data_IF_314531865917
#
_entry.id   IF_314531865917
#
_cell.length_a   1.000
_cell.length_b   1.000
_cell.length_c   1.000
_cell.angle_alpha   90.00
_cell.angle_beta   90.00
_cell.angle_gamma   90.00
#
_symmetry.space_group_name_H-M   'P 1'
#
loop_
_entity.id
_entity.type
_entity.pdbx_description
1 polymer ?
#
# COMPACT_ATOMS: atom_id res chain seq x y z
N UNK A 1 -28.02 -7.07 9.73
CA UNK A 1 -28.69 -7.80 9.65
C UNK A 1 -30.30 -6.91 8.44
N UNK A 2 -29.90 -7.22 6.90
CA UNK A 2 -30.97 -6.34 6.33
C UNK A 2 -31.22 -7.59 5.21
N UNK A 3 -32.72 -8.20 4.82
CA UNK A 3 -33.38 -8.52 3.54
C UNK A 3 -32.48 -7.61 2.49
N UNK A 4 -32.31 -8.19 1.43
CA UNK A 4 -32.83 -7.52 -0.36
C UNK A 4 -33.50 -7.83 -0.57
N UNK A 5 -34.99 -7.18 -0.51
CA UNK A 5 -36.28 -7.85 -1.23
C UNK A 5 -36.10 -7.20 -2.47
N UNK A 6 -36.15 -8.07 -3.55
CA UNK A 6 -36.24 -7.97 -4.30
C UNK A 6 -37.54 -9.14 -4.76
N UNK A 7 -38.74 -8.58 -5.13
CA UNK A 7 -39.98 -9.85 -5.14
C UNK A 7 -39.37 -10.86 -6.08
N UNK A 8 -40.24 -12.42 -5.82
CA UNK A 8 -39.85 -13.35 -6.16
C UNK A 8 -40.58 -12.87 -7.31
N UNK A 9 -40.13 -13.07 -8.41
CA UNK A 9 -40.60 -12.73 -9.85
C UNK A 9 -40.35 -14.32 -10.47
N UNK A 10 -40.21 -15.01 -10.70
CA UNK A 10 -40.07 -16.39 -11.17
C UNK A 10 -39.29 -16.95 -11.57
N UNK A 11 -38.26 -18.46 -11.31
CA UNK A 11 -37.32 -19.05 -11.69
C UNK A 11 -37.77 -19.20 -12.69
N UNK A 12 -36.81 -18.88 -13.41
CA UNK A 12 -35.82 -18.77 -15.36
C UNK A 12 -35.14 -17.87 -15.45
N UNK A 13 -33.72 -19.03 -15.92
CA UNK A 13 -33.14 -18.43 -16.74
C UNK A 13 -31.54 -17.63 -15.68
N UNK A 14 -30.66 -17.88 -16.35
CA UNK A 14 -29.02 -17.29 -15.67
C UNK A 14 -29.40 -15.78 -16.56
N UNK A 15 -29.54 -14.69 -16.54
CA UNK A 15 -30.11 -13.80 -17.30
C UNK A 15 -28.95 -13.16 -16.53
N UNK A 16 -27.22 -12.92 -17.36
CA UNK A 16 -26.37 -12.30 -17.24
C UNK A 16 -26.59 -10.84 -16.80
N UNK A 17 -26.31 -9.95 -15.88
CA UNK A 17 -26.37 -8.69 -15.73
C UNK A 17 -26.13 -8.04 -17.00
N UNK A 18 -26.81 -7.23 -17.85
CA UNK A 18 -26.12 -6.31 -19.48
C UNK A 18 -24.82 -5.90 -19.27
N UNK A 19 -24.26 -6.60 -19.65
CA UNK A 19 -22.73 -5.65 -19.90
C UNK A 19 -22.71 -3.99 -20.38
N UNK A 20 -22.68 -3.48 -19.51
CA UNK A 20 -22.64 -1.86 -20.22
C UNK A 20 -21.41 -2.04 -21.51
N UNK A 21 -21.24 -0.35 -22.34
CA UNK A 21 -20.93 -0.45 -23.72
C UNK A 21 -19.56 -0.60 -23.52
N UNK A 22 -19.30 -0.11 -22.31
CA UNK A 22 -17.57 -0.23 -21.90
C UNK A 22 -16.88 -1.46 -21.41
N UNK A 23 -17.71 -2.73 -21.49
CA UNK A 23 -17.46 -3.98 -21.08
C UNK A 23 -16.34 -4.41 -19.53
N UNK A 24 -16.80 -3.45 -18.91
CA UNK A 24 -16.39 -3.65 -17.11
C UNK A 24 -17.89 -4.38 -16.71
N UNK A 25 -17.60 -5.47 -15.82
CA UNK A 25 -18.25 -6.15 -15.39
C UNK A 25 -18.69 -5.09 -13.75
N UNK A 26 -19.82 -5.10 -13.35
CA UNK A 26 -20.26 -4.76 -12.62
C UNK A 26 -20.34 -5.50 -11.19
N UNK A 27 -19.54 -5.28 -9.97
CA UNK A 27 -19.25 -6.62 -9.17
C UNK A 27 -20.08 -6.08 -7.96
N UNK A 28 -20.27 -4.98 -7.45
CA UNK A 28 -21.20 -4.41 -7.09
C UNK A 28 -21.79 -3.11 -7.01
N UNK A 29 -23.64 -3.03 -6.62
CA UNK A 29 -24.07 -1.77 -7.02
C UNK A 29 -23.42 -0.93 -5.52
N UNK A 30 -23.34 0.23 -5.95
CA UNK A 30 -22.83 1.51 -4.83
C UNK A 30 -24.45 1.60 -3.62
N UNK A 31 -23.80 1.09 -2.64
CA UNK A 31 -25.10 1.17 -1.65
C UNK A 31 -25.66 2.07 -0.33
N UNK A 32 -24.29 3.29 -0.71
CA UNK A 32 -24.30 4.82 0.10
C UNK A 32 -24.30 5.43 -0.42
N UNK A 33 -24.83 6.83 0.48
CA UNK A 33 -24.71 8.36 -0.41
C UNK A 33 -23.19 8.87 -1.12
N UNK A 34 -23.13 9.24 -1.95
CA UNK A 34 -21.90 9.75 -2.63
C UNK A 34 -21.62 11.27 -1.70
N UNK A 35 -22.61 11.81 -1.03
CA UNK A 35 -22.39 13.23 -0.52
C UNK A 35 -23.64 13.40 0.63
N UNK A 36 -23.54 13.90 1.77
CA UNK A 36 -25.02 14.49 2.30
C UNK A 36 -25.08 12.86 2.90
N UNK A 37 -27.10 13.09 2.73
CA UNK A 37 -27.76 11.99 3.23
C UNK A 37 -29.06 11.53 2.29
N UNK A 38 -28.94 10.06 2.16
CA UNK A 38 -30.01 9.29 1.50
C UNK A 38 -30.37 8.26 2.03
N UNK A 39 -31.45 8.22 1.80
CA UNK A 39 -32.47 7.46 2.25
C UNK A 39 -32.82 5.93 1.85
N UNK A 40 -32.91 4.80 2.70
CA UNK A 40 -32.66 3.76 1.50
C UNK A 40 -33.84 3.00 1.69
N UNK A 41 -35.33 2.71 1.79
CA UNK A 41 -36.32 2.08 2.89
C UNK A 41 -36.73 2.74 4.06
N UNK A 42 -36.32 2.44 5.11
CA UNK A 42 -36.29 3.34 6.03
C UNK A 42 -35.64 3.59 7.22
N UNK A 43 -34.41 3.73 6.63
CA UNK A 43 -32.87 3.90 7.13
C UNK A 43 -32.37 5.40 6.16
N UNK A 44 -31.92 5.96 7.14
CA UNK A 44 -31.71 7.32 6.32
C UNK A 44 -30.17 6.96 6.86
N UNK A 45 -29.14 7.33 5.87
CA UNK A 45 -27.98 7.41 6.15
C UNK A 45 -27.28 8.34 5.40
N UNK A 46 -26.27 9.16 6.19
CA UNK A 46 -25.31 10.24 6.19
C UNK A 46 -24.01 9.94 6.13
N UNK A 47 -23.32 10.78 4.93
CA UNK A 47 -21.75 10.87 4.98
C UNK A 47 -21.37 11.64 5.32
N UNK A 48 -20.44 10.89 6.36
CA UNK A 48 -19.78 11.57 7.55
C UNK A 48 -18.39 12.21 7.15
N UNK A 49 -17.67 11.22 7.13
CA UNK A 49 -16.22 11.47 6.57
C UNK A 49 -15.75 10.21 5.45
N UNK A 50 -14.57 10.82 4.31
CA UNK A 50 -14.04 9.64 3.84
C UNK A 50 -12.07 9.99 3.87
N UNK A 51 -11.73 8.68 4.26
CA UNK A 51 -10.25 8.43 3.80
C UNK A 51 -10.14 7.30 3.35
N UNK A 52 -9.30 8.08 2.22
CA UNK A 52 -8.88 7.29 0.77
C UNK A 52 -6.87 6.88 1.23
N UNK A 53 -6.76 5.73 1.22
CA UNK A 53 -5.59 5.01 1.48
C UNK A 53 -5.52 4.29 0.31
N UNK A 54 -4.26 4.11 0.15
CA UNK A 54 -3.17 3.49 -1.13
C UNK A 54 -4.26 2.32 -1.29
N UNK A 55 -4.24 1.20 -0.85
CA UNK A 55 -5.26 0.08 -0.24
C UNK A 55 -6.53 -0.63 -0.13
N UNK A 56 -6.69 1.05 0.81
CA UNK A 56 -8.22 0.96 1.25
C UNK A 56 -9.02 2.27 1.58
N UNK A 57 -10.77 2.27 1.43
CA UNK A 57 -10.76 3.07 2.08
C UNK A 57 -11.82 3.04 3.27
N UNK A 58 -12.01 4.07 3.76
CA UNK A 58 -12.91 3.98 5.37
C UNK A 58 -13.79 5.20 5.00
N UNK A 59 -14.90 4.86 4.89
CA UNK A 59 -16.47 6.09 4.69
C UNK A 59 -17.03 5.66 6.25
N UNK A 60 -17.58 6.89 7.34
CA UNK A 60 -18.13 7.27 8.33
C UNK A 60 -19.19 7.17 7.47
N UNK A 61 -20.10 6.54 8.49
CA UNK A 61 -21.62 6.96 8.48
C UNK A 61 -22.35 7.64 9.91
N UNK A 62 -23.52 8.30 9.85
CA UNK A 62 -24.56 8.57 10.69
C UNK A 62 -25.80 7.86 10.12
N UNK A 63 -25.90 6.61 11.20
CA UNK A 63 -27.50 6.00 10.91
C UNK A 63 -28.29 7.00 11.60
N UNK A 64 -29.47 6.34 11.96
CA UNK A 64 -30.58 7.32 12.98
C UNK A 64 -29.67 6.41 14.38
N UNK A 65 -29.20 7.31 15.58
CA UNK A 65 -28.35 7.44 16.64
C UNK A 65 -27.41 6.25 16.97
N UNK A 66 -26.73 5.82 15.60
CA UNK A 66 -25.83 4.60 15.24
C UNK A 66 -24.49 5.42 14.85
N UNK A 67 -23.30 5.02 14.62
CA UNK A 67 -22.04 5.70 13.49
C UNK A 67 -21.58 3.67 13.37
N UNK A 68 -21.79 3.99 12.05
CA UNK A 68 -21.22 2.88 10.93
C UNK A 68 -20.34 2.87 10.25
N UNK A 69 -18.97 2.46 10.58
CA UNK A 69 -17.66 2.58 9.50
C UNK A 69 -17.70 1.52 8.27
N UNK A 70 -17.58 1.72 7.18
CA UNK A 70 -17.48 1.06 6.18
C UNK A 70 -15.97 1.00 5.76
N UNK A 71 -15.46 -0.48 5.37
CA UNK A 71 -13.92 -0.61 4.92
C UNK A 71 -14.08 -1.08 3.57
N UNK A 72 -13.85 -0.39 2.42
CA UNK A 72 -13.25 -0.95 1.20
C UNK A 72 -12.23 -1.48 1.03
N UNK A 73 -11.96 -2.68 0.74
CA UNK A 73 -10.24 -2.96 0.27
C UNK A 73 -10.27 -2.90 -1.22
N UNK A 74 -9.36 -2.47 -1.78
CA UNK A 74 -9.09 -1.90 -3.16
C UNK A 74 -8.16 -2.76 -3.69
N UNK A 75 -7.26 -3.52 -3.27
CA UNK A 75 -6.27 -3.95 -3.61
C UNK A 75 -6.52 -5.05 -3.60
N UNK A 76 -7.60 -5.93 -3.94
CA UNK A 76 -7.80 -7.07 -4.70
C UNK A 76 -8.47 -7.18 -5.88
N UNK A 77 -6.73 -7.88 -6.62
CA UNK A 77 -7.27 -7.96 -8.46
C UNK A 77 -8.07 -8.78 -9.00
N UNK A 78 -8.36 -8.21 -10.45
CA UNK A 78 -9.11 -8.93 -10.58
C UNK A 78 -9.81 -10.38 -10.84
N UNK A 79 -8.39 -10.87 -10.99
CA UNK A 79 -8.12 -12.24 -11.46
C UNK A 79 -7.37 -13.01 -10.19
N UNK A 80 -7.54 -14.22 -9.58
CA UNK A 80 -6.89 -14.51 -8.86
C UNK A 80 -6.60 -13.41 -7.25
N UNK A 81 -5.76 -14.14 -6.52
CA UNK A 81 -5.37 -13.10 -5.25
C UNK A 81 -4.39 -12.77 -4.94
N UNK A 82 -4.48 -11.19 -4.00
CA UNK A 82 -3.08 -10.65 -4.25
C UNK A 82 -2.04 -11.36 -3.95
N UNK A 83 -0.67 -10.85 -4.96
CA UNK A 83 -0.01 -11.52 -4.23
C UNK A 83 1.26 -11.65 -3.46
N UNK A 84 0.88 -10.85 -2.54
CA UNK A 84 1.33 -10.44 -1.09
C UNK A 84 0.01 -10.09 0.14
N UNK A 85 0.35 -10.88 1.28
CA UNK A 85 -0.97 -10.64 1.70
C UNK A 85 -0.96 -9.31 2.90
N UNK A 86 0.94 -9.40 2.93
CA UNK A 86 0.51 -7.62 3.84
C UNK A 86 -0.29 -6.57 3.63
N UNK A 87 -0.84 -6.31 2.58
CA UNK A 87 -2.13 -5.32 2.58
C UNK A 87 -3.31 -5.53 3.06
N UNK A 88 -3.48 -7.07 3.24
CA UNK A 88 -4.65 -7.19 3.81
C UNK A 88 -4.71 -7.59 5.16
N UNK A 89 -3.34 -8.12 6.02
CA UNK A 89 -3.08 -8.17 7.22
C UNK A 89 -3.13 -6.52 7.86
N UNK A 90 -2.89 -5.79 7.11
CA UNK A 90 -2.95 -4.06 7.40
C UNK A 90 -4.09 -3.53 7.52
N UNK A 91 -4.63 -4.27 6.71
CA UNK A 91 -6.52 -3.62 6.62
C UNK A 91 -6.80 -4.25 7.41
N UNK A 92 -7.40 -5.49 8.18
CA UNK A 92 -7.89 -6.19 9.01
C UNK A 92 -6.95 -5.59 10.66
N UNK A 93 -6.40 -5.69 10.52
CA UNK A 93 -5.43 -4.36 11.63
C UNK A 93 -6.61 -3.60 12.17
N UNK A 94 -6.23 -2.89 11.24
CA UNK A 94 -7.27 -1.29 11.12
C UNK A 94 -8.75 -1.80 11.50
N UNK A 95 -9.30 -2.73 10.48
CA UNK A 95 -10.63 -2.77 10.97
C UNK A 95 -10.70 -3.32 12.14
N UNK A 96 -10.25 -4.30 13.00
CA UNK A 96 -10.49 -4.72 14.20
C UNK A 96 -10.51 -4.00 15.31
N UNK A 97 -8.94 -2.81 15.08
CA UNK A 97 -9.08 -1.48 15.79
C UNK A 97 -9.94 -0.59 16.11
N UNK A 98 -10.78 -0.31 14.69
CA UNK A 98 -12.19 0.49 14.70
C UNK A 98 -13.10 -0.03 14.88
N UNK A 99 -13.28 -1.66 15.21
CA UNK A 99 -14.87 -2.21 15.56
C UNK A 99 -14.80 -2.25 16.88
N UNK A 100 -15.97 -1.30 17.49
CA UNK A 100 -16.49 -1.29 19.43
C UNK A 100 -16.55 -2.95 19.72
N UNK A 101 -16.32 -3.38 20.88
CA UNK A 101 -16.41 -4.53 21.56
C UNK A 101 -17.94 -4.96 21.67
N UNK A 102 -18.70 -4.20 21.73
CA UNK A 102 -19.86 -3.67 22.28
C UNK A 102 -21.11 -3.88 20.61
N UNK A 103 -20.29 -4.08 19.33
CA UNK A 103 -20.97 -4.32 18.36
C UNK A 103 -21.42 -5.44 18.21
N UNK A 104 -22.50 -5.37 17.19
CA UNK A 104 -23.07 -6.66 16.57
C UNK A 104 -21.83 -7.13 15.37
N UNK A 105 -22.30 -8.26 15.29
CA UNK A 105 -22.02 -8.95 14.08
C UNK A 105 -21.32 -8.28 12.96
N UNK A 106 -19.90 -8.03 12.50
CA UNK A 106 -19.43 -7.81 11.52
C UNK A 106 -19.84 -8.02 9.82
N UNK A 107 -20.27 -7.09 9.28
CA UNK A 107 -21.27 -7.02 8.24
C UNK A 107 -19.74 -7.54 7.37
N UNK A 108 -19.55 -8.41 6.50
CA UNK A 108 -18.63 -8.37 5.16
C UNK A 108 -19.20 -9.31 4.19
N UNK A 109 -18.93 -8.49 2.51
CA UNK A 109 -19.60 -8.88 1.59
C UNK A 109 -18.16 -8.58 0.18
N UNK A 110 -18.72 -8.89 -0.85
CA UNK A 110 -17.97 -8.95 -2.44
C UNK A 110 -18.79 -8.74 -3.28
N UNK A 111 -18.55 -9.10 -4.37
CA UNK A 111 -19.57 -9.98 -5.27
C UNK A 111 -20.71 -10.94 -4.68
N UNK A 112 -20.49 -12.24 -4.87
CA UNK A 112 -21.59 -12.93 -4.58
C UNK A 112 -21.61 -13.25 -2.72
N UNK A 113 -20.35 -12.76 -2.10
CA UNK A 113 -20.02 -12.95 -0.83
C UNK A 113 -19.65 -14.31 -0.43
N UNK A 114 -18.73 -15.00 -1.11
CA UNK A 114 -18.38 -16.50 -0.57
C UNK A 114 -17.01 -16.42 -1.01
N UNK A 115 -16.25 -15.90 -1.48
CA UNK A 115 -14.93 -15.43 -2.32
C UNK A 115 -13.98 -14.96 -1.12
N UNK A 116 -13.80 -13.63 -1.80
CA UNK A 116 -13.07 -12.89 -1.07
C UNK A 116 -13.69 -12.90 1.16
N UNK A 117 -14.74 -12.55 0.66
CA UNK A 117 -15.43 -12.84 2.01
C UNK A 117 -15.07 -13.95 3.07
N UNK A 118 -15.34 -14.84 2.19
CA UNK A 118 -14.69 -16.28 3.38
C UNK A 118 -12.97 -15.83 3.65
N UNK A 119 -12.27 -15.52 2.78
CA UNK A 119 -11.10 -15.48 3.10
C UNK A 119 -10.79 -14.33 3.91
N UNK A 120 -11.18 -12.80 3.97
CA UNK A 120 -11.37 -12.46 5.37
C UNK A 120 -12.00 -12.79 6.67
N UNK A 121 -12.82 -13.58 6.66
CA UNK A 121 -13.80 -14.11 7.66
C UNK A 121 -12.42 -15.25 8.26
N UNK A 122 -11.91 -16.02 7.59
CA UNK A 122 -11.09 -17.45 7.98
C UNK A 122 -9.65 -17.17 8.56
N UNK A 123 -9.02 -15.31 7.54
CA UNK A 123 -8.01 -14.70 8.42
C UNK A 123 -8.15 -14.45 9.32
N UNK A 124 -9.44 -13.76 9.96
CA UNK A 124 -9.61 -12.88 10.80
C UNK A 124 -9.50 -14.14 12.28
N UNK A 125 -10.53 -14.76 11.73
CA UNK A 125 -10.96 -16.04 13.56
C UNK A 125 -9.22 -17.04 13.48
N UNK A 126 -8.18 -16.93 12.47
CA UNK A 126 -7.27 -17.77 12.70
C UNK A 126 -6.10 -16.95 13.13
N UNK A 127 -6.30 -15.75 13.05
CA UNK A 127 -5.41 -14.56 14.10
C UNK A 127 -5.80 -14.73 15.07
N UNK A 128 -6.94 -14.62 15.47
CA UNK A 128 -7.38 -14.61 16.67
C UNK A 128 -7.59 -15.73 17.57
N UNK A 129 -7.36 -16.97 17.18
CA UNK A 129 -6.70 -18.08 17.25
C UNK A 129 -5.42 -18.42 17.67
N UNK A 130 -4.57 -18.14 16.70
CA UNK A 130 -2.97 -17.91 17.03
C UNK A 130 -2.70 -16.88 17.73
N UNK A 131 -3.37 -15.68 18.33
CA UNK A 131 -3.24 -14.81 19.99
C UNK A 131 -3.48 -15.65 21.09
N UNK A 132 -4.40 -16.85 21.37
CA UNK A 132 -4.82 -17.69 22.44
C UNK A 132 -4.58 -18.86 22.50
N UNK A 133 -4.43 -19.74 21.46
CA UNK A 133 -3.77 -21.31 21.36
C UNK A 133 -2.79 -21.54 20.72
N UNK A 134 -1.75 -20.24 20.01
CA UNK A 134 -0.72 -20.46 18.90
C UNK A 134 -0.97 -21.95 18.18
N UNK A 135 -2.27 -21.99 17.31
CA UNK A 135 -2.70 -22.77 16.87
C UNK A 135 -3.68 -23.19 15.41
N UNK A 136 -3.99 -23.11 14.30
CA UNK A 136 -4.52 -22.70 13.49
C UNK A 136 -5.18 -24.12 12.97
N UNK A 137 -6.61 -23.53 12.23
CA UNK A 137 -7.17 -25.07 11.56
C UNK A 137 -8.00 -24.28 10.71
N UNK A 138 -7.01 -24.34 9.34
CA UNK A 138 -8.27 -23.09 8.51
C UNK A 138 -9.28 -24.21 7.33
N UNK A 139 -8.51 -25.62 7.64
CA UNK A 139 -9.75 -26.78 6.99
C UNK A 139 -11.09 -26.92 7.87
N UNK A 140 -10.38 -26.97 8.98
CA UNK A 140 -11.80 -27.29 10.11
C UNK A 140 -12.60 -25.61 10.13
N UNK A 141 -11.95 -24.92 10.37
CA UNK A 141 -12.84 -23.56 9.89
C UNK A 141 -13.50 -23.21 8.85
N UNK A 142 -12.91 -23.59 7.53
CA UNK A 142 -13.61 -23.49 6.40
C UNK A 142 -14.72 -24.87 6.20
N UNK A 143 -14.34 -25.52 7.03
CA UNK A 143 -15.61 -26.94 6.95
C UNK A 143 -16.76 -26.12 7.71
N UNK A 144 -16.53 -25.44 8.83
CA UNK A 144 -17.94 -25.29 10.00
C UNK A 144 -18.43 -24.16 9.00
N UNK A 145 -17.44 -22.96 8.07
CA UNK A 145 -18.53 -21.87 7.35
C UNK A 145 -18.63 -22.60 6.18
N UNK A 146 -18.66 -23.46 6.01
CA UNK A 146 -19.38 -24.27 4.34
C UNK A 146 -20.83 -25.07 4.73
N UNK A 147 -20.72 -25.06 5.92
CA UNK A 147 -21.92 -25.48 6.95
C UNK A 147 -23.11 -24.58 6.90
N UNK A 148 -22.18 -23.60 7.21
CA UNK A 148 -23.33 -22.18 7.46
C UNK A 148 -23.83 -21.35 6.02
N UNK A 149 -23.04 -21.20 5.08
CA UNK A 149 -22.91 -20.15 3.70
C UNK A 149 -22.22 -21.59 2.34
N UNK A 150 -23.00 -21.49 1.28
CA UNK A 150 -22.04 -22.12 0.33
C UNK A 150 -21.30 -21.73 -0.23
N UNK A 151 -19.96 -22.41 -0.19
CA UNK A 151 -18.79 -22.16 -1.10
C UNK A 151 -17.92 -20.77 -0.66
N UNK A 152 -17.90 -20.79 0.59
CA UNK A 152 -16.93 -20.40 1.24
C UNK A 152 -16.05 -20.35 1.28
N UNK A 153 -14.81 -19.28 0.57
CA UNK A 153 -13.20 -19.62 0.25
C UNK A 153 -13.68 -20.46 -1.21
N UNK A 154 -13.88 -20.44 -2.62
CA UNK A 154 -14.46 -20.44 -3.16
C UNK A 154 -13.27 -21.28 -4.06
N UNK A 155 -12.02 -20.57 -4.55
CA UNK A 155 -11.12 -21.53 -5.05
C UNK A 155 -9.94 -21.57 -4.49
N UNK A 156 -9.27 -22.40 -5.26
CA UNK A 156 -7.91 -23.26 -4.45
C UNK A 156 -7.10 -21.93 -4.15
N UNK A 157 -6.45 -21.03 -5.11
CA UNK A 157 -5.45 -19.72 -4.46
C UNK A 157 -6.27 -19.16 -3.24
N UNK A 158 -7.05 -18.91 -3.19
CA UNK A 158 -7.95 -18.07 -1.95
C UNK A 158 -7.56 -19.51 -0.82
N UNK A 159 -7.72 -20.33 -0.80
CA UNK A 159 -7.41 -20.86 -0.10
C UNK A 159 -5.87 -21.03 0.52
N UNK A 160 -4.93 -21.21 -0.16
CA UNK A 160 -3.45 -21.67 -0.55
C UNK A 160 -3.38 -19.86 0.13
N UNK A 161 -3.97 -19.17 -0.59
CA UNK A 161 -3.67 -16.88 -0.08
C UNK A 161 -3.55 -17.10 1.52
N UNK A 162 -4.60 -18.03 1.97
CA UNK A 162 -5.04 -17.88 3.78
C UNK A 162 -3.57 -18.70 4.23
N UNK A 163 -3.43 -19.29 3.84
CA UNK A 163 -2.16 -20.23 4.60
C UNK A 163 -1.24 -18.76 4.01
N UNK A 164 -0.57 -18.71 3.47
CA UNK A 164 -0.04 -17.37 3.22
C UNK A 164 -0.15 -16.16 3.79
N UNK A 165 -0.96 -15.91 4.32
CA UNK A 165 -1.68 -14.63 4.96
C UNK A 165 -1.20 -15.13 6.76
N UNK A 166 -1.62 -16.18 7.42
CA UNK A 166 -0.91 -16.72 8.68
C UNK A 166 0.35 -17.14 8.76
N UNK A 167 1.12 -17.55 7.67
CA UNK A 167 2.24 -17.70 7.77
C UNK A 167 2.90 -16.40 7.54
N UNK A 168 2.52 -15.41 7.19
CA UNK A 168 3.04 -13.78 6.98
C UNK A 168 3.30 -13.07 8.88
N UNK A 169 1.94 -13.81 9.29
CA UNK A 169 1.53 -12.96 10.30
C UNK A 169 1.74 -13.32 11.59
N UNK A 170 2.42 -15.17 11.70
CA UNK A 170 2.58 -16.09 12.40
C UNK A 170 4.46 -15.12 12.46
N UNK A 171 4.78 -15.11 11.49
CA UNK A 171 6.66 -14.78 11.42
C UNK A 171 6.85 -13.42 11.95
N UNK A 172 5.89 -12.37 11.13
CA UNK A 172 6.18 -10.80 11.49
C UNK A 172 5.73 -10.76 12.65
N UNK A 173 4.56 -11.04 12.96
CA UNK A 173 4.15 -10.36 14.25
C UNK A 173 3.66 -9.34 13.94
N UNK A 174 3.02 -8.32 15.09
CA UNK A 174 2.97 -7.10 14.77
C UNK A 174 3.73 -5.69 15.43
N UNK A 175 4.17 -5.20 14.65
CA UNK A 175 5.38 -4.20 14.70
C UNK A 175 4.97 -2.81 14.77
N UNK A 176 3.88 -2.84 14.45
CA UNK A 176 3.27 -1.06 15.06
C UNK A 176 3.29 -0.83 16.34
N UNK A 177 3.34 0.41 16.55
CA UNK A 177 3.59 0.84 17.51
C UNK A 177 2.87 2.22 17.53
N UNK A 178 2.72 3.08 19.06
CA UNK A 178 1.87 4.03 18.99
C UNK A 178 3.16 5.48 19.00
N UNK A 179 3.01 6.16 18.34
CA UNK A 179 3.79 7.52 18.76
C UNK A 179 4.93 7.67 19.30
N UNK A 180 3.76 8.09 20.61
CA UNK A 180 4.11 8.23 21.86
C UNK A 180 5.43 7.06 22.45
N UNK A 181 5.35 5.90 22.08
CA UNK A 181 6.29 5.09 22.69
C UNK A 181 6.98 4.46 21.13
N UNK A 182 7.35 5.42 20.36
CA UNK A 182 8.41 5.24 19.56
C UNK A 182 9.73 5.54 20.37
N UNK A 183 10.00 6.56 21.00
CA UNK A 183 11.33 6.40 21.66
C UNK A 183 11.89 5.00 22.59
N UNK A 184 11.15 4.49 23.56
CA UNK A 184 11.27 3.37 24.40
C UNK A 184 10.91 2.38 23.46
N UNK A 185 10.31 1.94 22.35
CA UNK A 185 10.85 1.49 21.17
C UNK A 185 12.01 1.12 20.45
N UNK A 186 12.98 2.40 20.03
CA UNK A 186 13.57 2.21 19.51
C UNK A 186 15.00 2.06 20.57
N UNK A 187 14.92 2.41 21.63
CA UNK A 187 15.42 1.88 22.67
C UNK A 187 15.80 0.60 23.13
N UNK A 188 14.50 -0.35 23.20
CA UNK A 188 14.89 -1.80 22.85
C UNK A 188 15.35 -2.40 21.53
N UNK A 189 15.04 -1.52 20.58
CA UNK A 189 15.64 -2.18 19.45
C UNK A 189 17.05 -2.45 19.04
N UNK A 190 17.63 -1.52 20.51
CA UNK A 190 19.04 -1.16 20.03
C UNK A 190 19.78 -2.35 21.78
N UNK A 191 18.93 -2.79 22.06
CA UNK A 191 19.10 -4.31 23.21
C UNK A 191 19.62 -5.48 22.12
N UNK A 192 20.23 -6.33 22.43
CA UNK A 192 20.61 -7.59 22.10
C UNK A 192 19.89 -8.33 23.58
N UNK A 193 18.75 -9.23 22.88
CA UNK A 193 17.54 -10.25 23.59
C UNK A 193 18.46 -11.29 23.97
N UNK A 194 17.96 -11.54 25.19
CA UNK A 194 18.30 -12.76 25.69
C UNK A 194 17.96 -14.10 24.35
N UNK A 195 19.39 -14.59 24.43
CA UNK A 195 19.61 -15.66 23.82
C UNK A 195 19.81 -15.56 22.35
N UNK A 196 20.20 -14.12 22.13
CA UNK A 196 20.83 -13.60 20.68
C UNK A 196 22.48 -13.16 20.61
N UNK A 197 22.46 -13.46 19.80
CA UNK A 197 24.24 -12.28 19.44
C UNK A 197 23.78 -10.94 18.75
N UNK A 198 23.00 -10.43 18.95
CA UNK A 198 22.90 -9.30 17.54
C UNK A 198 21.75 -8.60 18.31
N UNK A 199 21.77 -7.10 17.82
CA UNK A 199 20.44 -6.70 17.97
C UNK A 199 18.89 -6.56 17.90
N UNK A 200 18.45 -6.57 18.69
CA UNK A 200 16.44 -6.58 18.00
C UNK A 200 16.69 -5.71 16.89
N UNK A 201 16.94 -4.71 16.56
CA UNK A 201 17.37 -3.77 15.15
C UNK A 201 17.65 -5.05 14.22
N UNK A 202 18.55 -5.56 14.31
CA UNK A 202 19.23 -6.01 13.56
C UNK A 202 18.48 -7.38 12.95
N UNK A 203 18.04 -8.07 14.09
CA UNK A 203 16.97 -9.50 13.63
C UNK A 203 15.81 -9.04 13.02
N UNK A 204 14.93 -7.87 13.25
CA UNK A 204 14.20 -7.35 12.45
C UNK A 204 14.77 -6.93 11.32
N UNK A 205 15.42 -6.00 11.20
CA UNK A 205 15.86 -6.13 9.62
C UNK A 205 15.72 -7.10 8.83
N UNK A 206 16.91 -8.36 9.26
CA UNK A 206 17.02 -9.68 9.04
C UNK A 206 15.73 -10.62 8.59
N UNK A 207 14.92 -10.01 9.42
CA UNK A 207 13.44 -10.61 9.06
C UNK A 207 12.90 -9.90 7.95
N UNK A 208 12.85 -8.64 7.19
CA UNK A 208 12.79 -8.17 6.26
C UNK A 208 13.80 -9.17 4.89
N UNK A 209 14.52 -9.79 4.69
CA UNK A 209 15.12 -10.34 3.75
C UNK A 209 13.97 -11.09 3.40
N UNK A 210 13.27 -11.33 2.32
CA UNK A 210 11.94 -11.67 1.70
C UNK A 210 12.63 -13.17 1.11
N UNK A 211 12.31 -14.07 0.89
CA UNK A 211 12.37 -15.32 0.00
C UNK A 211 13.07 -15.15 -1.43
N UNK A 212 13.83 -15.56 -1.98
CA UNK A 212 14.41 -15.41 -3.07
C UNK A 212 13.74 -14.90 -4.44
N UNK A 213 13.13 -13.98 -4.88
CA UNK A 213 12.59 -14.12 -5.96
C UNK A 213 12.47 -14.72 -6.99
N UNK A 214 11.51 -15.49 -7.38
CA UNK A 214 11.81 -16.16 -8.76
C UNK A 214 12.23 -15.37 -9.75
N UNK A 215 12.97 -15.98 -10.71
CA UNK A 215 14.32 -14.98 -12.03
C UNK A 215 12.82 -14.91 -12.90
N UNK A 216 11.46 -15.70 -12.72
CA UNK A 216 9.99 -15.46 -13.58
C UNK A 216 9.69 -13.65 -13.01
N UNK A 217 9.99 -13.24 -12.17
CA UNK A 217 9.57 -12.00 -11.36
C UNK A 217 10.33 -10.56 -12.34
N UNK A 218 11.45 -11.07 -13.49
CA UNK A 218 12.36 -10.11 -13.77
C UNK A 218 12.29 -10.27 -15.09
N UNK A 219 11.38 -10.57 -15.90
CA UNK A 219 11.59 -11.00 -17.33
C UNK A 219 12.08 -10.15 -18.49
N UNK A 220 10.94 -9.16 -18.51
CA UNK A 220 11.58 -7.66 -19.39
C UNK A 220 12.88 -7.20 -18.70
N UNK A 221 13.54 -7.21 -17.66
CA UNK A 221 14.85 -6.74 -16.94
C UNK A 221 15.56 -7.93 -17.83
N UNK A 222 15.67 -9.11 -17.83
CA UNK A 222 16.91 -10.10 -18.06
C UNK A 222 16.81 -9.89 -19.92
N UNK A 223 15.64 -9.34 -20.33
CA UNK A 223 16.22 -9.81 -21.88
C UNK A 223 17.59 -9.23 -22.31
N UNK A 224 18.00 -9.56 -23.49
CA UNK A 224 19.38 -9.67 -23.64
C UNK A 224 19.43 -8.18 -24.35
N UNK A 225 18.42 -7.28 -24.67
CA UNK A 225 18.61 -6.09 -25.18
C UNK A 225 18.42 -4.76 -24.60
N UNK A 226 18.15 -5.59 -23.17
CA UNK A 226 18.05 -4.67 -21.90
C UNK A 226 18.92 -4.02 -20.96
N UNK A 227 19.80 -5.69 -21.23
CA UNK A 227 21.04 -5.69 -19.76
C UNK A 227 21.70 -4.84 -19.59
N UNK A 228 22.37 -3.58 -21.16
CA UNK A 228 22.85 -2.84 -20.43
C UNK A 228 21.91 -1.64 -20.16
N UNK A 229 21.44 -1.43 -19.88
CA UNK A 229 20.09 -0.07 -19.65
C UNK A 229 19.85 -0.45 -17.89
N UNK A 230 20.56 -1.73 -17.26
CA UNK A 230 20.87 -1.51 -15.59
C UNK A 230 22.18 -1.39 -14.63
N UNK A 231 22.19 -0.21 -14.44
CA UNK A 231 23.49 -0.25 -13.92
C UNK A 231 23.77 -0.94 -13.16
N UNK A 232 22.80 -1.71 -12.11
CA UNK A 232 23.83 -3.03 -11.17
C UNK A 232 22.30 -4.24 -11.80
N UNK A 233 22.89 -5.26 -12.10
CA UNK A 233 22.45 -6.32 -12.61
C UNK A 233 21.27 -7.47 -11.50
N UNK A 234 21.80 -7.01 -10.32
CA UNK A 234 21.31 -7.18 -9.05
C UNK A 234 19.85 -6.57 -8.44
N UNK A 235 19.83 -5.11 -9.42
CA UNK A 235 18.42 -4.72 -8.94
C UNK A 235 17.64 -4.14 -10.04
N UNK A 236 16.34 -4.96 -10.02
CA UNK A 236 15.91 -4.78 -11.50
C UNK A 236 14.52 -4.77 -10.98
N UNK A 237 13.13 -3.88 -11.49
CA UNK A 237 12.31 -4.21 -11.47
C UNK A 237 11.53 -5.48 -11.27
N UNK A 238 10.29 -5.55 -10.49
CA UNK A 238 9.84 -6.54 -11.33
C UNK A 238 8.50 -6.24 -12.06
N UNK A 239 8.43 -7.42 -12.63
CA UNK A 239 7.51 -7.19 -13.95
C UNK A 239 6.11 -6.77 -13.69
N UNK A 240 5.79 -6.76 -12.20
CA UNK A 240 3.95 -6.30 -12.00
C UNK A 240 4.16 -4.98 -11.81
N UNK A 241 4.90 -4.48 -11.41
CA UNK A 241 5.64 -3.13 -11.22
C UNK A 241 6.22 -1.69 -11.94
N UNK A 242 7.03 -2.30 -13.05
CA UNK A 242 7.70 -2.16 -13.92
C UNK A 242 7.26 -0.31 -14.44
N UNK A 243 8.22 0.34 -14.47
CA UNK A 243 7.12 1.79 -15.54
C UNK A 243 7.54 1.30 -17.23
N UNK A 244 6.30 1.00 -17.57
CA UNK A 244 6.40 0.74 -19.37
C UNK A 244 6.00 2.18 -19.56
N UNK A 245 6.85 2.22 -20.72
CA UNK A 245 7.48 3.16 -21.43
C UNK A 245 6.47 2.70 -23.17
N UNK A 246 6.30 3.73 -24.07
CA UNK A 246 5.78 3.33 -25.17
C UNK A 246 6.54 2.97 -26.23
N UNK A 247 6.22 1.96 -26.50
CA UNK A 247 7.46 0.82 -27.55
C UNK A 247 7.58 1.83 -28.60
N UNK A 248 9.03 1.72 -29.31
CA UNK A 248 9.15 2.62 -30.53
C UNK A 248 9.50 1.18 -31.78
N UNK A 249 8.43 0.91 -32.86
CA UNK A 249 8.47 0.75 -33.66
C UNK A 249 10.40 0.40 -34.37
N UNK A 250 10.32 -0.97 -33.90
CA UNK A 250 11.91 -1.65 -34.65
C UNK A 250 12.68 -1.38 -33.74
N UNK A 251 12.77 -0.76 -32.46
CA UNK A 251 13.43 -0.74 -31.53
C UNK A 251 12.95 -1.96 -30.46
N UNK A 252 13.68 -3.35 -30.18
CA UNK A 252 13.56 -4.38 -29.04
C UNK A 252 13.39 -3.91 -28.04
N UNK A 253 12.55 -3.92 -27.04
CA UNK A 253 12.53 -3.71 -25.19
C UNK A 253 13.03 -1.73 -25.13
N UNK A 254 12.14 -1.29 -26.14
CA UNK A 254 11.73 0.46 -26.18
C UNK A 254 10.96 0.79 -24.90
N UNK A 255 10.20 -0.24 -24.87
CA UNK A 255 9.19 0.07 -23.99
C UNK A 255 9.98 -0.50 -22.46
N UNK A 256 11.01 -0.61 -22.10
CA UNK A 256 11.74 -1.44 -20.41
C UNK A 256 12.81 0.25 -20.03
N UNK A 257 12.27 0.68 -19.10
CA UNK A 257 13.19 1.27 -17.81
C UNK A 257 13.30 0.79 -16.65
N UNK A 258 14.39 0.51 -16.04
CA UNK A 258 14.94 0.15 -14.69
C UNK A 258 14.68 1.07 -13.49
N UNK A 259 12.80 1.14 -13.32
CA UNK A 259 11.71 1.77 -13.13
C UNK A 259 10.91 1.36 -12.24
N UNK A 260 10.25 1.38 -11.24
CA UNK A 260 9.18 0.85 -10.82
C UNK A 260 7.94 1.50 -9.83
N UNK A 261 6.76 1.33 -10.22
CA UNK A 261 5.53 2.12 -9.41
C UNK A 261 5.47 1.55 -7.82
N UNK A 262 5.73 2.72 -6.91
CA UNK A 262 5.45 2.65 -5.79
C UNK A 262 4.43 3.24 -5.36
N UNK A 263 3.40 2.57 -4.46
CA UNK A 263 2.11 3.12 -3.68
C UNK A 263 3.15 4.09 -2.73
N UNK A 264 2.08 4.71 -2.71
CA UNK A 264 2.65 5.84 -1.22
C UNK A 264 1.27 5.55 -0.33
N UNK A 265 1.46 6.07 0.96
CA UNK A 265 0.30 6.51 1.96
C UNK A 265 -1.01 7.05 1.24
N UNK A 266 -1.41 7.35 0.80
CA UNK A 266 -3.09 7.84 0.04
C UNK A 266 -3.46 6.95 -1.20
N UNK A 267 -2.19 7.33 -1.72
CA UNK A 267 -2.22 7.08 -3.65
C UNK A 267 -1.45 5.89 -4.04
N UNK A 268 -2.24 4.64 -4.51
CA UNK A 268 -1.73 3.60 -5.51
C UNK A 268 -1.17 4.25 -7.02
N UNK A 269 -0.07 4.26 -7.11
CA UNK A 269 0.73 4.36 -8.36
C UNK A 269 0.51 3.66 -9.74
N UNK A 270 -0.42 2.64 -9.52
CA UNK A 270 -0.75 1.61 -10.87
C UNK A 270 -1.01 2.49 -11.89
N UNK A 271 -0.49 3.53 -12.34
CA UNK A 271 -1.43 4.11 -13.40
C UNK A 271 -0.33 3.18 -14.74
N UNK A 272 -1.56 2.49 -15.85
CA UNK A 272 -1.25 2.13 -16.73
C UNK A 272 -0.79 2.22 -18.21
N UNK A 273 -0.41 4.20 -17.61
CA UNK A 273 -0.39 4.73 -19.03
C UNK A 273 1.22 5.35 -19.34
N UNK A 274 1.75 4.46 -20.39
CA UNK A 274 2.51 4.48 -20.94
C UNK A 274 3.65 6.06 -21.27
N UNK A 275 4.64 5.99 -20.39
CA UNK A 275 5.33 7.01 -20.77
C UNK A 275 6.29 7.00 -21.89
N UNK A 276 5.29 8.44 -22.85
CA UNK A 276 6.82 8.43 -24.24
C UNK A 276 8.20 9.45 -23.60
N UNK A 277 8.91 8.77 -24.06
CA UNK A 277 10.05 9.50 -24.28
C UNK A 277 11.11 10.15 -25.05
N UNK A 278 10.28 9.73 -26.64
CA UNK A 278 11.49 10.17 -27.83
C UNK A 278 11.30 11.39 -28.22
N UNK A 279 10.50 12.50 -28.09
CA UNK A 279 9.86 13.67 -28.50
C UNK A 279 10.22 14.83 -27.24
N UNK A 280 10.80 15.03 -26.27
CA UNK A 280 11.08 16.06 -25.39
C UNK A 280 11.95 16.92 -25.28
N UNK A 281 12.21 18.10 -25.89
CA UNK A 281 12.67 18.91 -25.44
C UNK A 281 13.02 19.57 -24.36
N UNK A 282 14.16 19.86 -23.16
CA UNK A 282 14.30 19.90 -22.48
C UNK A 282 15.06 21.13 -21.88
N UNK A 283 14.37 22.43 -21.80
CA UNK A 283 14.61 23.40 -21.34
C UNK A 283 15.12 23.87 -20.38
N UNK A 284 16.21 23.98 -19.30
CA UNK A 284 16.08 24.71 -18.12
C UNK A 284 15.87 25.77 -17.58
N UNK A 285 14.88 25.89 -16.81
CA UNK A 285 14.57 27.28 -16.76
C UNK A 285 14.84 27.73 -15.21
N UNK A 286 15.63 27.20 -14.11
CA UNK A 286 16.07 27.63 -13.06
C UNK A 286 16.79 26.37 -12.28
N UNK A 287 17.71 27.10 -11.55
CA UNK A 287 18.43 26.50 -10.57
C UNK A 287 18.80 27.13 -9.24
N UNK A 288 18.13 25.99 -7.94
CA UNK A 288 18.11 26.86 -6.70
C UNK A 288 19.21 26.23 -6.11
N UNK A 289 20.20 26.54 -5.32
CA UNK A 289 21.26 25.95 -4.19
C UNK A 289 20.81 26.02 -2.94
N UNK A 290 20.23 25.54 -2.20
CA UNK A 290 19.82 25.32 -1.06
C UNK A 290 21.39 24.32 -0.08
N UNK A 291 21.09 24.60 0.95
CA UNK A 291 22.53 24.22 1.89
C UNK A 291 22.52 22.75 1.95
N UNK A 292 21.82 22.14 1.30
CA UNK A 292 21.14 20.26 2.02
C UNK A 292 20.62 19.58 0.43
N UNK A 293 20.21 20.63 -0.70
CA UNK A 293 19.59 20.04 -1.38
C UNK A 293 20.08 21.12 -3.06
N UNK A 294 19.46 20.93 -4.00
CA UNK A 294 19.58 21.36 -5.47
C UNK A 294 18.11 21.55 -6.02
N UNK A 295 17.28 22.76 -6.17
CA UNK A 295 15.89 22.67 -6.88
C UNK A 295 16.43 22.80 -8.29
N UNK A 296 16.11 21.95 -9.50
CA UNK A 296 15.99 22.46 -11.09
C UNK A 296 14.68 22.17 -11.25
N UNK A 297 14.62 23.27 -12.31
CA UNK A 297 13.21 23.52 -12.92
C UNK A 297 13.01 23.32 -14.36
N UNK A 298 12.92 22.66 -14.94
CA UNK A 298 13.15 22.14 -16.63
C UNK A 298 11.57 22.59 -17.03
N UNK A 299 11.46 22.96 -18.05
CA UNK A 299 10.31 23.28 -19.45
C UNK A 299 10.66 21.68 -19.91
N UNK A 300 9.53 20.58 -19.85
CA UNK A 300 9.98 19.88 -21.38
C UNK A 300 8.47 19.88 -21.94
N UNK A 301 9.08 19.89 -23.10
CA UNK A 301 7.80 20.23 -24.54
C UNK A 301 7.96 19.05 -25.09
N UNK A 302 6.87 18.71 -25.47
CA UNK A 302 6.82 17.40 -26.66
C UNK A 302 6.94 17.59 -27.67
N UNK A 303 7.83 17.90 -28.56
CA UNK A 303 8.01 18.27 -29.89
C UNK A 303 7.05 18.09 -30.81
N UNK A 304 6.42 16.66 -30.87
CA UNK A 304 5.13 16.11 -31.66
C UNK A 304 4.46 16.71 -31.45
N UNK A 305 3.17 17.30 -30.51
CA UNK A 305 2.06 18.25 -30.04
C UNK A 305 2.61 19.53 -29.76
N UNK A 306 3.91 19.90 -29.11
CA UNK A 306 4.10 21.19 -28.58
C UNK A 306 3.62 21.22 -27.08
N UNK A 307 2.88 20.08 -26.78
CA UNK A 307 2.59 20.48 -25.03
C UNK A 307 3.68 20.62 -24.24
N UNK A 308 3.87 21.13 -23.34
CA UNK A 308 4.90 21.66 -22.43
C UNK A 308 4.55 21.60 -20.86
N UNK A 309 5.13 21.02 -20.07
CA UNK A 309 5.09 20.82 -18.66
C UNK A 309 6.36 21.39 -17.70
N UNK A 310 6.05 21.82 -16.52
CA UNK A 310 7.33 21.89 -15.89
C UNK A 310 7.56 21.26 -14.90
N UNK A 311 8.61 20.26 -15.57
CA UNK A 311 9.43 19.63 -14.38
C UNK A 311 10.59 20.06 -13.31
N UNK A 312 10.21 19.86 -12.01
CA UNK A 312 10.82 19.88 -10.77
C UNK A 312 11.71 18.85 -10.43
N UNK A 313 12.78 19.16 -10.27
CA UNK A 313 14.02 17.99 -9.71
C UNK A 313 14.00 18.29 -8.86
N UNK A 314 14.41 17.72 -7.35
CA UNK A 314 15.15 17.97 -5.63
C UNK A 314 16.17 16.47 -5.81
N UNK A 315 17.21 17.65 -5.77
CA UNK A 315 18.50 16.60 -5.48
C UNK A 315 19.02 16.69 -4.32
N UNK A 316 18.93 16.08 -3.21
CA UNK A 316 19.80 15.63 -2.01
C UNK A 316 21.48 15.87 -2.13
N UNK A 317 21.83 16.64 -1.97
CA UNK A 317 23.49 17.03 -1.87
C UNK A 317 24.10 15.92 -0.46
N UNK A 318 23.49 15.98 0.60
CA UNK A 318 24.17 16.09 2.06
C UNK A 318 24.06 14.81 2.41
N UNK A 319 23.89 13.84 1.37
CA UNK A 319 24.03 12.49 1.74
C UNK A 319 25.42 11.76 1.58
N UNK A 320 26.10 11.61 2.74
CA UNK A 320 27.50 10.92 2.94
C UNK A 320 28.00 10.02 1.53
N UNK A 321 29.34 9.63 1.30
CA UNK A 321 29.34 9.31 0.06
C UNK A 321 29.68 7.18 0.52
N UNK A 322 29.91 7.60 2.25
CA UNK A 322 30.33 5.95 3.16
C UNK A 322 28.72 6.17 4.21
N UNK A 323 28.12 5.21 4.33
CA UNK A 323 26.93 5.64 5.20
C UNK A 323 26.03 6.21 5.36
N UNK A 324 25.40 6.31 6.16
CA UNK A 324 24.44 7.63 6.26
C UNK A 324 24.31 8.37 7.01
N UNK A 325 23.19 9.88 6.88
CA UNK A 325 23.49 11.20 7.80
C UNK A 325 23.49 10.66 9.42
N UNK A 326 24.08 11.35 10.02
CA UNK A 326 24.24 11.18 11.65
C UNK A 326 23.17 11.91 12.29
N UNK A 327 22.51 12.62 11.43
CA UNK A 327 20.79 13.47 12.01
C UNK A 327 19.81 13.21 10.61
N UNK A 328 18.52 13.44 10.99
CA UNK A 328 17.53 13.21 9.69
C UNK A 328 16.93 14.26 9.31
N UNK A 329 17.05 15.61 9.99
CA UNK A 329 16.49 16.69 10.30
C UNK A 329 16.71 17.47 9.12
N UNK A 330 17.72 17.60 8.42
CA UNK A 330 17.83 17.93 6.71
C UNK A 330 17.25 17.02 5.94
N UNK A 331 17.12 15.78 6.03
CA UNK A 331 16.40 14.78 4.97
C UNK A 331 14.92 14.58 5.57
N UNK A 332 14.56 15.48 6.63
CA UNK A 332 12.98 15.32 6.90
C UNK A 332 12.48 16.85 6.61
N UNK A 333 13.34 18.14 6.53
CA UNK A 333 13.00 19.57 5.45
C UNK A 333 13.50 19.28 4.14
N UNK A 334 13.64 18.20 3.67
CA UNK A 334 13.80 17.94 2.42
C UNK A 334 12.91 17.51 1.85
N UNK A 335 12.24 16.23 2.25
CA UNK A 335 10.73 15.48 2.18
C UNK A 335 9.94 16.82 2.42
N UNK A 336 9.87 17.09 3.16
CA UNK A 336 8.90 18.43 3.62
C UNK A 336 8.92 19.72 2.19
N UNK A 337 9.82 19.91 1.97
CA UNK A 337 10.07 21.15 0.67
C UNK A 337 9.17 19.97 -0.61
N UNK A 338 9.62 18.70 -0.95
CA UNK A 338 8.99 18.13 -1.86
C UNK A 338 7.90 18.36 -1.32
N UNK A 339 7.04 17.50 -0.53
CA UNK A 339 6.07 17.11 -0.62
C UNK A 339 4.93 18.79 -0.97
N UNK A 340 5.75 19.94 -0.07
CA UNK A 340 4.88 21.38 0.32
C UNK A 340 4.97 21.74 -1.43
N UNK A 341 5.65 21.61 -2.11
CA UNK A 341 5.99 21.82 -3.53
C UNK A 341 5.11 21.54 -4.65
N UNK A 342 4.89 20.00 -4.32
CA UNK A 342 3.90 19.20 -4.54
C UNK A 342 2.09 20.23 -4.29
N UNK A 343 1.88 20.18 -3.36
CA UNK A 343 0.94 20.51 -2.59
C UNK A 343 0.63 22.22 -3.65
N UNK A 344 1.38 23.47 -3.36
CA UNK A 344 1.22 24.14 -4.33
C UNK A 344 1.07 24.29 -5.37
N UNK A 345 2.00 23.64 -6.32
CA UNK A 345 1.72 23.48 -7.87
C UNK A 345 0.58 22.10 -8.30
N UNK A 346 -0.18 22.11 -7.10
CA UNK A 346 -1.59 21.41 -7.53
C UNK A 346 -0.94 19.71 -8.70
N UNK A 347 0.24 19.27 -8.33
CA UNK A 347 0.47 18.11 -9.34
C UNK A 347 0.05 16.77 -8.81
N UNK A 348 -0.92 16.36 -9.60
CA UNK A 348 -1.46 14.99 -9.11
C UNK A 348 -0.31 13.58 -9.52
N UNK A 349 0.28 13.72 -10.18
CA UNK A 349 1.73 12.91 -9.94
C UNK A 349 2.05 12.31 -9.19
N UNK A 350 2.78 11.34 -8.93
CA UNK A 350 3.78 10.38 -8.45
C UNK A 350 5.01 11.07 -7.85
N UNK A 351 5.02 10.99 -6.59
CA UNK A 351 6.70 11.51 -6.14
C UNK A 351 7.18 10.29 -5.72
N UNK A 352 8.50 9.81 -6.01
CA UNK A 352 9.48 8.89 -6.01
C UNK A 352 10.13 8.93 -4.12
N UNK A 353 9.64 9.10 -3.27
CA UNK A 353 10.77 9.25 -2.13
C UNK A 353 9.92 8.38 -1.52
N UNK A 354 10.47 7.12 -0.60
CA UNK A 354 9.82 6.01 0.52
C UNK A 354 9.62 6.72 1.58
N UNK A 355 10.87 7.40 2.11
CA UNK A 355 10.01 7.93 3.70
C UNK A 355 9.16 8.97 4.07
N UNK A 356 9.10 9.28 2.85
CA UNK A 356 7.63 10.22 3.02
C UNK A 356 6.52 9.16 3.67
N UNK A 357 6.25 7.91 3.42
CA UNK A 357 5.12 7.02 3.74
C UNK A 357 4.99 7.19 5.74
N UNK A 358 6.13 6.84 6.12
CA UNK A 358 6.16 6.53 7.53
C UNK A 358 5.56 7.97 8.45
N UNK A 359 6.33 8.95 7.82
CA UNK A 359 5.73 9.99 8.28
C UNK A 359 4.47 11.24 8.40
N UNK A 360 3.83 10.59 6.95
CA UNK A 360 2.71 10.82 6.59
C UNK A 360 1.81 10.13 7.67
N UNK A 361 1.88 8.84 7.75
CA UNK A 361 1.05 7.69 8.55
C UNK A 361 1.35 8.48 10.06
N UNK A 362 2.72 8.57 10.58
CA UNK A 362 2.67 9.22 11.88
C UNK A 362 1.81 10.00 12.21
N UNK A 363 1.60 10.96 11.54
CA UNK A 363 0.91 12.26 11.50
C UNK A 363 -0.52 12.61 11.48
N UNK A 364 -0.74 11.13 10.49
CA UNK A 364 -2.84 11.13 10.44
C UNK A 364 -3.38 10.02 11.90
N UNK A 365 -2.48 8.97 11.94
CA UNK A 365 -2.39 7.68 12.45
C UNK A 365 -1.92 7.33 14.10
N UNK A 366 -0.94 8.42 14.08
CA UNK A 366 -0.60 8.39 15.51
C UNK A 366 0.29 6.96 15.75
N UNK A 367 0.53 6.47 14.78
CA UNK A 367 0.98 5.33 14.65
C UNK A 367 2.67 5.27 13.76
N UNK A 368 3.77 4.38 14.21
CA UNK A 368 4.47 4.48 13.52
C UNK A 368 4.67 2.70 13.04
N UNK A 369 4.49 1.95 11.62
CA UNK A 369 5.56 0.80 11.96
C UNK A 369 5.68 0.67 10.64
N UNK A 370 7.49 0.73 10.81
CA UNK A 370 8.38 1.11 9.88
C UNK A 370 8.86 -0.50 9.07
N UNK A 371 8.70 -1.76 9.96
CA UNK A 371 8.76 -3.05 9.76
C UNK A 371 7.72 -3.23 8.37
N UNK A 372 6.62 -2.68 8.55
CA UNK A 372 5.36 -3.37 7.61
C UNK A 372 5.54 -2.54 6.10
N UNK A 373 6.16 -0.95 6.98
CA UNK A 373 6.62 -0.61 5.45
C UNK A 373 7.30 -0.55 4.46
N UNK A 374 8.31 -0.65 5.39
CA UNK A 374 9.86 -1.32 4.31
C UNK A 374 9.16 -2.66 3.80
N UNK A 375 8.67 -3.41 4.38
CA UNK A 375 8.25 -4.93 3.42
C UNK A 375 7.14 -4.63 2.80
N UNK A 376 5.99 -3.75 2.54
CA UNK A 376 5.42 -3.35 1.11
C UNK A 376 6.08 -2.91 -0.03
N UNK A 377 7.08 -2.01 0.70
CA UNK A 377 8.35 -1.38 -0.03
C UNK A 377 9.02 -2.31 -1.26
N UNK A 378 9.30 -3.58 -0.60
CA UNK A 378 9.76 -4.88 -1.09
C UNK A 378 8.89 -5.64 -1.73
N UNK A 379 7.60 -5.21 -1.67
CA UNK A 379 6.56 -6.30 -2.54
C UNK A 379 6.69 -5.59 -3.80
N UNK A 380 6.99 -4.31 -4.51
CA UNK A 380 6.98 -3.65 -5.55
C UNK A 380 8.26 -3.20 -5.78
N UNK A 381 9.12 -3.01 -5.58
CA UNK A 381 10.66 -3.01 -5.76
C UNK A 381 11.88 -4.13 -4.70
N UNK A 382 12.34 -4.96 -5.55
CA UNK A 382 13.26 -5.84 -4.51
C UNK A 382 14.43 -4.71 -3.88
N UNK A 383 15.06 -5.39 -2.70
CA UNK A 383 16.15 -4.35 -1.78
C UNK A 383 15.48 -2.76 -1.54
N UNK A 384 14.02 -2.84 -1.44
CA UNK A 384 14.06 -1.19 -0.84
C UNK A 384 14.49 -1.56 0.58
N UNK A 385 15.03 -0.08 0.68
CA UNK A 385 15.83 0.14 2.17
C UNK A 385 17.13 -1.44 2.45
N UNK A 386 18.39 -0.94 1.68
CA UNK A 386 19.32 -1.98 1.46
C UNK A 386 19.98 -2.51 2.62
N UNK A 387 20.43 -1.08 3.57
CA UNK A 387 20.73 -2.18 4.37
C UNK A 387 20.59 -1.58 6.03
N UNK A 388 21.15 -2.34 6.98
CA UNK A 388 20.69 -1.78 8.06
C UNK A 388 20.89 -0.38 9.03
N UNK A 389 21.29 0.27 8.41
CA UNK A 389 21.97 1.44 8.73
C UNK A 389 21.23 2.93 8.17
N UNK A 390 20.58 2.14 6.71
CA UNK A 390 19.35 3.27 6.32
C UNK A 390 18.17 2.98 7.29
N UNK A 391 18.17 1.76 7.70
CA UNK A 391 16.69 0.67 8.42
C UNK A 391 16.42 1.64 9.89
N UNK A 392 17.91 1.79 10.50
CA UNK A 392 17.62 2.71 11.45
C UNK A 392 17.92 4.18 11.29
N UNK A 393 18.40 4.64 10.07
CA UNK A 393 18.12 6.03 9.99
C UNK A 393 16.49 6.13 9.92
N UNK A 394 15.66 5.67 9.05
CA UNK A 394 14.61 5.51 9.20
C UNK A 394 13.17 5.76 10.58
N UNK A 395 14.32 5.13 11.52
CA UNK A 395 13.70 4.98 12.57
C UNK A 395 14.12 6.37 13.40
N UNK A 396 15.38 7.10 13.20
CA UNK A 396 15.86 8.20 13.58
C UNK A 396 15.26 9.08 13.13
N UNK A 397 14.83 9.62 11.73
CA UNK A 397 14.05 10.54 11.38
C UNK A 397 12.71 10.51 11.59
N UNK A 398 12.17 9.11 12.22
CA UNK A 398 10.45 9.26 12.47
C UNK A 398 10.85 9.51 13.95
N UNK A 399 11.64 9.42 14.63
CA UNK A 399 11.75 9.82 16.10
C UNK A 399 11.96 11.83 16.24
N UNK A 400 13.04 11.77 15.39
CA UNK A 400 12.93 13.50 15.40
C UNK A 400 11.72 14.15 14.47
N UNK A 401 11.21 13.76 13.65
CA UNK A 401 10.09 14.04 13.04
C UNK A 401 8.99 14.40 14.21
N UNK A 402 8.76 12.85 15.25
CA UNK A 402 7.86 13.58 16.19
C UNK A 402 8.03 14.47 17.32
N UNK A 403 9.48 14.67 17.61
CA UNK A 403 10.16 15.64 18.37
C UNK A 403 9.77 16.87 17.73
N UNK A 404 9.53 17.51 16.27
CA UNK A 404 9.35 18.62 15.85
C UNK A 404 8.00 19.11 15.90
N UNK A 405 7.00 17.53 16.50
CA UNK A 405 5.66 18.64 16.60
C UNK A 405 5.09 18.75 17.93
N UNK A 406 6.08 18.32 18.90
CA UNK A 406 5.72 18.88 20.49
C UNK A 406 6.02 19.89 20.76
N UNK A 407 7.10 21.12 20.03
CA UNK A 407 7.06 22.40 19.75
C UNK A 407 6.51 23.19 19.04
N UNK A 408 5.25 22.42 18.07
CA UNK A 408 4.43 23.56 17.85
C UNK A 408 3.41 23.19 18.45
N UNK A 409 3.23 22.40 19.60
CA UNK A 409 1.81 22.48 20.20
C UNK A 409 1.95 23.05 21.40
N UNK A 410 2.68 23.83 21.85
CA UNK A 410 2.90 25.14 22.72
C UNK A 410 2.51 26.33 22.73
#
# INVERSE_FOLDING_TARGET
MWLCTRPQALQSSYAKLPRPPNGYIVKCDQYWPSRGTETYGMIQVTMLDTVELATYSIRTFALYKREVRQFQFMAWPDHGVPEYPTPILAFLRRVKACNPPDAGPMVVHCSAGVGRTGCLIVIEAMLERMKHEKSVDIYGHVTCMRAQRNYMVQTEDQYIFIHEALLEAATCGNTEVPARNLYAHIQKLTQIPPGESVTAMELEFKKLASSKAHTSRFISANLPCNKFKNRLVNIMPFESTRVCLQPIRGVEGSDYINASFIDGYRYSNNSSNACCTEYFVVDPMAEYNMPQYILREFKVTDARDGQSRTIRQFQFTDWPEQGVPKTGEGFIDFIGQVHKTKEQFGQDGPITVHCSIVLERMRYEGAVDLFHTVKTLRTQRPAMVQTEDQYQLCYRAALEYLGSFDHYAT
#
